data_IF_573444145438
#
_entry.id   IF_573444145438
#
_cell.length_a   1.000
_cell.length_b   1.000
_cell.length_c   1.000
_cell.angle_alpha   90.00
_cell.angle_beta   90.00
_cell.angle_gamma   90.00
#
_symmetry.space_group_name_H-M   'P 1'
#
loop_
_entity.id
_entity.type
_entity.pdbx_description
1 polymer ?
#
# COMPACT_ATOMS: atom_id res chain seq x y z
N UNK A 1 33.73 -2.59 -18.22
CA UNK A 1 33.02 -0.90 -18.24
C UNK A 1 32.92 -0.22 -17.17
N UNK A 2 33.88 0.66 -17.07
CA UNK A 2 33.15 1.21 -15.41
C UNK A 2 32.02 2.47 -15.36
N UNK A 3 30.86 1.55 -14.66
CA UNK A 3 29.61 2.27 -14.55
C UNK A 3 30.05 3.75 -13.72
N UNK A 4 29.96 5.12 -14.67
CA UNK A 4 29.09 6.66 -14.44
C UNK A 4 27.98 6.27 -13.00
N UNK A 5 28.32 5.59 -12.02
CA UNK A 5 27.65 5.56 -10.86
C UNK A 5 27.14 7.16 -10.58
N UNK A 6 26.18 7.64 -10.77
CA UNK A 6 26.13 9.14 -10.68
C UNK A 6 26.10 9.39 -9.04
N UNK A 7 26.83 10.47 -9.20
CA UNK A 7 27.05 10.55 -7.79
C UNK A 7 25.78 10.68 -6.22
N UNK A 8 24.95 11.04 -6.88
CA UNK A 8 23.56 11.02 -6.44
C UNK A 8 22.95 9.40 -5.83
N UNK A 9 23.17 8.80 -6.20
CA UNK A 9 22.58 7.32 -6.07
C UNK A 9 22.57 7.14 -4.67
N UNK A 10 24.35 6.74 -4.23
CA UNK A 10 24.59 7.09 -2.99
C UNK A 10 23.75 7.15 -1.71
N UNK A 11 23.70 8.99 -1.74
CA UNK A 11 22.65 9.70 -0.76
C UNK A 11 21.35 9.44 -0.74
N UNK A 12 20.89 9.18 -2.35
CA UNK A 12 19.65 8.82 -2.06
C UNK A 12 19.15 7.37 -1.72
N UNK A 13 19.81 6.51 -1.60
CA UNK A 13 19.81 5.31 -0.94
C UNK A 13 19.99 5.49 0.58
N UNK A 14 21.19 6.28 1.18
CA UNK A 14 21.06 6.79 2.46
C UNK A 14 19.67 6.96 2.84
N UNK A 15 19.19 8.01 2.23
CA UNK A 15 17.86 9.07 2.64
C UNK A 15 16.60 8.21 2.48
N UNK A 16 16.70 6.43 1.98
CA UNK A 16 15.56 6.08 1.37
C UNK A 16 15.79 4.25 2.64
N UNK A 17 16.59 4.24 3.03
CA UNK A 17 17.07 3.82 4.44
C UNK A 17 16.21 4.55 5.71
N UNK A 18 16.88 5.54 5.62
CA UNK A 18 16.25 6.20 6.80
C UNK A 18 14.84 6.42 6.55
N UNK A 19 14.35 6.61 5.95
CA UNK A 19 12.51 6.47 5.52
C UNK A 19 11.85 5.46 6.08
N UNK A 20 12.53 4.30 5.28
CA UNK A 20 11.61 3.02 5.12
C UNK A 20 11.96 2.51 6.90
N UNK A 21 13.32 2.95 7.20
CA UNK A 21 13.51 2.53 8.76
C UNK A 21 12.17 2.83 9.71
N UNK A 22 12.47 4.04 9.22
CA UNK A 22 11.45 4.87 10.18
C UNK A 22 10.18 4.49 10.09
N UNK A 23 9.43 4.25 9.06
CA UNK A 23 8.09 3.46 8.22
C UNK A 23 8.08 2.13 9.31
N UNK A 24 9.04 1.16 9.20
CA UNK A 24 9.14 -0.33 9.97
C UNK A 24 9.03 -0.02 11.40
N UNK A 25 10.01 0.73 11.98
CA UNK A 25 9.90 1.06 13.22
C UNK A 25 8.29 1.59 13.85
N UNK A 26 7.89 2.91 13.39
CA UNK A 26 6.05 3.05 13.36
C UNK A 26 5.41 2.26 13.53
N UNK A 27 5.31 1.22 12.25
CA UNK A 27 4.51 0.53 12.39
C UNK A 27 4.63 -1.29 13.26
N UNK A 28 5.91 -1.00 13.46
CA UNK A 28 6.26 -2.17 14.94
C UNK A 28 5.41 -1.20 16.43
N UNK A 29 5.73 -0.14 16.58
CA UNK A 29 5.14 0.52 18.02
C UNK A 29 3.65 0.59 17.82
N UNK A 30 3.01 0.65 16.84
CA UNK A 30 1.68 1.04 16.16
C UNK A 30 0.99 -0.80 16.77
N UNK A 31 1.64 -1.67 15.99
CA UNK A 31 1.23 -2.71 16.12
C UNK A 31 1.12 -3.10 17.93
N UNK A 32 2.30 -3.36 18.62
CA UNK A 32 2.59 -3.09 19.80
C UNK A 32 1.42 -2.62 20.74
N UNK A 33 1.17 -1.20 20.27
CA UNK A 33 -0.04 -0.26 21.36
C UNK A 33 -1.43 -0.77 20.98
N UNK A 34 -1.86 -1.68 19.37
CA UNK A 34 -3.32 -2.35 19.14
C UNK A 34 -2.82 -3.65 20.28
N UNK A 35 -1.81 -4.32 20.50
CA UNK A 35 -1.88 -5.60 20.91
C UNK A 35 -2.19 -5.20 22.97
N UNK A 36 -1.27 -4.25 23.22
CA UNK A 36 -1.50 -4.54 24.41
C UNK A 36 -2.30 -3.58 25.08
N UNK A 37 -3.22 -2.75 24.46
CA UNK A 37 -4.16 -1.51 24.67
C UNK A 37 -5.58 -1.97 24.80
N UNK A 38 -6.09 -2.45 24.88
CA UNK A 38 -7.75 -2.83 25.23
C UNK A 38 -8.39 -2.11 24.72
N UNK A 39 -8.26 -0.98 24.59
CA UNK A 39 -9.34 0.08 24.40
C UNK A 39 -9.10 0.21 22.77
N UNK A 40 -8.29 -0.41 21.92
CA UNK A 40 -7.84 -0.42 20.81
C UNK A 40 -8.35 -1.68 20.22
N UNK A 41 -9.30 -2.38 21.04
CA UNK A 41 -10.04 -3.66 20.29
C UNK A 41 -10.92 -3.82 19.92
N UNK A 42 -10.78 -3.30 18.30
CA UNK A 42 -11.73 -2.19 17.80
C UNK A 42 -11.73 -2.80 16.19
N UNK A 43 -12.68 -3.16 15.64
CA UNK A 43 -12.62 -3.38 13.57
C UNK A 43 -12.10 -2.19 13.28
N UNK A 44 -11.92 -1.00 13.59
CA UNK A 44 -11.17 -0.53 12.79
C UNK A 44 -9.79 -0.52 13.30
N UNK A 45 -9.46 -0.54 14.56
CA UNK A 45 -8.06 -0.83 14.75
C UNK A 45 -7.09 -1.88 14.29
N UNK A 46 -8.15 -3.07 14.25
CA UNK A 46 -7.92 -4.41 13.51
C UNK A 46 -7.32 -4.29 12.15
N UNK A 47 -8.33 -3.48 11.49
CA UNK A 47 -7.65 -3.05 9.85
C UNK A 47 -7.05 -2.37 10.01
N UNK A 48 -6.61 -1.27 11.00
CA UNK A 48 -4.85 -0.62 11.50
C UNK A 48 -4.09 -1.37 11.43
N UNK A 49 -4.46 -2.79 12.23
CA UNK A 49 -3.23 -3.55 12.76
C UNK A 49 -3.07 -4.18 11.34
N UNK A 50 -3.40 -4.44 10.55
CA UNK A 50 -3.31 -5.69 9.36
C UNK A 50 -2.55 -4.12 8.52
N UNK A 51 -3.08 -3.09 8.19
CA UNK A 51 -2.12 -2.05 7.73
C UNK A 51 -0.53 -2.09 8.09
N UNK A 52 -0.30 -1.83 9.43
CA UNK A 52 0.75 -1.67 10.13
C UNK A 52 1.60 -2.92 10.17
N UNK A 53 0.97 -4.47 10.05
CA UNK A 53 1.41 -5.62 9.54
C UNK A 53 2.10 -5.81 8.04
N UNK A 54 1.27 -5.37 7.23
CA UNK A 54 1.54 -5.26 5.65
C UNK A 54 3.32 -3.90 5.47
N UNK A 55 2.67 -3.07 6.21
CA UNK A 55 3.59 -2.11 6.39
C UNK A 55 5.04 -2.74 6.83
N UNK A 56 5.27 -3.09 7.94
CA UNK A 56 6.00 -3.99 8.14
C UNK A 56 6.68 -4.54 7.28
N UNK A 57 6.39 -5.75 6.75
CA UNK A 57 6.61 -6.72 5.71
C UNK A 57 7.36 -6.17 4.54
N UNK A 58 6.68 -5.21 4.42
CA UNK A 58 6.90 -4.30 2.86
C UNK A 58 7.67 -4.00 2.84
N UNK A 59 8.22 -3.16 3.87
CA UNK A 59 9.03 -1.72 4.70
C UNK A 59 10.39 -2.68 4.86
N UNK A 60 10.19 -4.13 5.46
CA UNK A 60 11.29 -4.85 5.39
C UNK A 60 11.88 -5.79 4.50
N UNK A 61 11.09 -5.87 3.50
CA UNK A 61 11.50 -6.46 2.03
C UNK A 61 12.39 -4.79 1.17
N UNK A 62 11.51 -3.96 1.08
CA UNK A 62 12.22 -2.58 0.54
C UNK A 62 13.95 -2.77 1.33
N UNK A 63 13.74 -2.41 2.42
CA UNK A 63 15.04 -1.88 3.15
C UNK A 63 16.30 -2.76 2.71
N UNK A 64 15.63 -4.29 2.80
CA UNK A 64 16.82 -5.17 2.31
C UNK A 64 17.07 -5.18 0.32
N UNK A 65 16.07 -4.67 -0.24
CA UNK A 65 16.79 -4.28 -1.74
C UNK A 65 17.31 -2.78 -1.12
N UNK A 66 17.42 -1.93 -0.59
CA UNK A 66 17.97 -0.68 -0.99
C UNK A 66 19.17 -0.86 -0.31
N UNK A 67 19.39 -2.04 1.05
CA UNK A 67 20.15 -1.97 1.23
C UNK A 67 21.19 -3.09 0.32
N UNK A 68 21.06 -3.73 -0.68
CA UNK A 68 21.32 -4.43 -1.59
C UNK A 68 21.82 -3.89 -2.51
N UNK A 69 20.91 -2.69 -2.98
CA UNK A 69 21.44 -1.30 -4.35
C UNK A 69 22.78 -0.64 -3.52
N UNK A 70 22.73 -0.21 -2.28
CA UNK A 70 23.99 0.34 -1.49
C UNK A 70 24.83 -0.15 -1.79
N UNK A 71 24.97 -1.45 -1.57
CA UNK A 71 26.11 -2.44 -1.37
C UNK A 71 26.85 -2.66 -3.14
N UNK A 72 26.00 -2.68 -3.90
CA UNK A 72 26.90 -2.53 -4.89
C UNK A 72 26.88 -0.87 -5.51
N UNK A 73 26.22 0.02 -5.38
CA UNK A 73 26.99 0.93 -5.80
C UNK A 73 28.31 1.76 -5.03
N UNK A 74 28.06 1.26 -3.55
CA UNK A 74 29.12 1.31 -3.08
C UNK A 74 30.73 0.88 -3.57
N UNK A 75 30.64 -0.51 -3.98
CA UNK A 75 31.29 -1.13 -4.13
C UNK A 75 31.69 -1.17 -5.54
N UNK A 76 30.70 -0.72 -6.50
CA UNK A 76 30.78 -0.11 -8.00
C UNK A 76 30.80 -1.92 -8.43
N UNK A 77 29.69 -2.66 -7.75
CA UNK A 77 29.59 -4.18 -8.95
C UNK A 77 28.34 -4.37 -9.15
N UNK A 78 28.41 -4.79 -10.27
CA UNK A 78 27.13 -5.22 -10.85
C UNK A 78 26.81 -6.06 -10.88
N UNK A 79 26.27 -7.27 -9.70
CA UNK A 79 26.06 -8.50 -9.39
C UNK A 79 24.37 -8.83 -8.51
N UNK A 80 23.49 -9.75 -9.68
CA UNK A 80 22.35 -10.38 -9.11
C UNK A 80 22.94 -11.59 -8.26
N UNK A 81 21.83 -11.32 -7.36
CA UNK A 81 21.54 -12.65 -5.92
C UNK A 81 20.71 -13.62 -6.23
N UNK A 82 20.51 -14.45 -5.88
CA UNK A 82 19.56 -15.67 -5.94
C UNK A 82 17.97 -14.67 -5.56
N UNK A 83 18.50 -13.80 -4.46
CA UNK A 83 17.03 -13.47 -3.60
C UNK A 83 16.33 -11.88 -4.35
N UNK A 84 17.50 -11.76 -5.57
CA UNK A 84 16.65 -10.87 -6.63
C UNK A 84 15.25 -11.06 -6.80
N UNK A 85 15.20 -12.03 -7.53
CA UNK A 85 13.12 -12.48 -8.14
C UNK A 85 12.54 -12.18 -7.44
N UNK A 86 13.34 -12.74 -5.69
CA UNK A 86 11.97 -13.29 -4.22
C UNK A 86 11.66 -11.54 -4.31
N UNK A 87 12.99 -10.67 -3.49
CA UNK A 87 12.42 -9.08 -3.74
C UNK A 87 11.42 -8.58 -4.67
N UNK A 88 11.70 -8.96 -5.87
CA UNK A 88 10.86 -8.02 -6.76
C UNK A 88 9.43 -8.49 -6.65
N UNK A 89 9.27 -9.98 -6.77
CA UNK A 89 7.89 -10.31 -6.30
C UNK A 89 7.59 -9.72 -4.82
N UNK A 90 8.18 -9.96 -3.70
CA UNK A 90 7.24 -9.30 -2.90
C UNK A 90 7.17 -7.84 -2.70
N UNK A 91 7.98 -7.64 -3.40
CA UNK A 91 7.55 -5.79 -3.83
C UNK A 91 6.58 -5.46 -4.48
N UNK A 92 6.08 -6.21 -5.21
CA UNK A 92 4.93 -6.33 -6.32
C UNK A 92 3.66 -6.80 -5.36
N UNK A 93 3.96 -7.47 -4.10
CA UNK A 93 2.92 -8.06 -3.17
C UNK A 93 2.45 -7.21 -2.47
N UNK A 94 3.47 -6.25 -1.70
CA UNK A 94 4.11 -5.17 -0.66
C UNK A 94 3.07 -4.20 -1.44
N UNK A 95 3.16 -3.69 -2.76
CA UNK A 95 2.51 -2.41 -3.38
C UNK A 95 1.15 -2.86 -3.39
N UNK A 96 0.48 -4.06 -4.03
CA UNK A 96 -0.91 -4.72 -4.28
C UNK A 96 -1.71 -4.62 -2.58
N UNK A 97 -0.86 -5.20 -1.42
CA UNK A 97 -1.33 -5.29 -0.29
C UNK A 97 -1.72 -4.30 0.37
N UNK A 98 -0.41 -3.01 0.46
CA UNK A 98 -0.72 -1.74 0.91
C UNK A 98 -2.09 -1.44 0.26
N UNK A 99 -2.15 -1.31 -1.32
CA UNK A 99 -3.11 -0.59 -2.19
C UNK A 99 -4.75 -1.00 -1.46
N UNK A 100 -4.82 -2.24 -1.30
CA UNK A 100 -6.02 -3.18 -1.30
C UNK A 100 -6.22 -3.09 0.76
N UNK A 101 -5.37 -2.55 1.62
CA UNK A 101 -5.71 -2.67 2.79
C UNK A 101 -6.28 -0.94 3.04
N UNK A 102 -6.15 -0.49 1.75
CA UNK A 102 -6.43 1.37 1.92
C UNK A 102 -8.21 1.23 1.50
N UNK A 103 -8.24 0.66 0.41
CA UNK A 103 -9.71 0.14 -0.32
C UNK A 103 -10.29 -0.92 0.88
N UNK A 104 -9.75 -1.54 1.69
CA UNK A 104 -10.74 -2.13 2.57
C UNK A 104 -11.52 -1.59 3.49
N UNK A 105 -10.35 -0.23 4.43
CA UNK A 105 -10.78 0.56 5.58
C UNK A 105 -11.29 1.74 4.60
N UNK A 106 -11.65 2.09 2.69
CA UNK A 106 -12.38 2.73 2.53
C UNK A 106 -13.46 2.28 2.75
N UNK A 107 -13.99 0.97 2.02
CA UNK A 107 -15.06 0.37 2.07
C UNK A 107 -16.12 -0.28 3.31
N UNK A 108 -14.99 -0.16 4.28
CA UNK A 108 -14.88 -0.37 5.81
C UNK A 108 -16.27 0.78 6.87
N UNK A 109 -15.32 2.09 6.02
CA UNK A 109 -15.72 3.23 6.95
C UNK A 109 -17.20 4.01 6.40
N UNK A 110 -17.11 3.62 5.15
CA UNK A 110 -18.61 3.61 4.10
C UNK A 110 -19.49 3.03 4.48
N UNK A 111 -19.26 1.79 4.98
CA UNK A 111 -20.35 0.95 4.96
C UNK A 111 -20.90 1.14 6.27
N UNK A 112 -19.66 1.48 7.97
CA UNK A 112 -20.30 2.12 8.83
C UNK A 112 -20.94 3.12 8.75
N UNK A 113 -20.96 4.44 8.00
CA UNK A 113 -21.56 5.91 7.93
C UNK A 113 -23.13 5.23 6.98
N UNK A 114 -23.12 4.46 5.67
CA UNK A 114 -24.38 4.07 5.26
C UNK A 114 -25.09 3.17 5.67
N UNK A 115 -24.57 2.35 6.53
CA UNK A 115 -25.47 1.21 6.99
C UNK A 115 -25.00 0.94 8.41
N UNK A 116 -25.37 2.09 9.73
CA UNK A 116 -24.80 2.01 11.07
C UNK A 116 -25.65 0.80 11.33
N UNK A 117 -26.95 0.18 11.35
CA UNK A 117 -27.54 -0.67 11.97
C UNK A 117 -27.31 -2.15 11.32
N UNK A 118 -26.84 -2.43 10.17
CA UNK A 118 -25.91 -3.45 9.63
C UNK A 118 -24.60 -3.79 10.34
N UNK A 119 -24.69 -4.88 11.48
CA UNK A 119 -23.77 -5.29 12.37
C UNK A 119 -22.74 -6.62 11.62
N UNK A 120 -23.29 -7.11 10.28
CA UNK A 120 -22.84 -8.23 9.42
C UNK A 120 -21.79 -7.49 9.03
N UNK A 121 -21.63 -6.85 8.35
CA UNK A 121 -20.59 -6.12 7.89
C UNK A 121 -19.10 -5.21 8.88
N UNK A 122 -19.89 -4.97 9.77
CA UNK A 122 -19.19 -3.92 10.97
C UNK A 122 -18.40 -5.12 11.97
N UNK A 123 -18.84 -6.93 11.76
CA UNK A 123 -18.51 -8.20 12.48
C UNK A 123 -16.82 -8.41 12.32
N UNK A 124 -16.46 -8.91 13.14
CA UNK A 124 -14.52 -9.10 13.16
C UNK A 124 -14.61 -10.03 12.05
N UNK A 125 -15.33 -11.40 12.30
CA UNK A 125 -15.48 -12.51 11.32
C UNK A 125 -15.28 -11.93 9.66
N UNK A 126 -16.42 -11.07 9.41
CA UNK A 126 -16.21 -10.74 8.19
C UNK A 126 -15.58 -9.82 7.44
N UNK A 127 -14.58 -9.36 8.53
CA UNK A 127 -13.58 -8.24 8.18
C UNK A 127 -11.75 -9.17 8.16
N UNK A 128 -11.98 -10.10 9.13
CA UNK A 128 -11.01 -11.31 9.05
C UNK A 128 -11.14 -12.20 7.84
N UNK A 129 -12.18 -12.04 6.97
CA UNK A 129 -12.18 -12.94 5.73
C UNK A 129 -12.36 -11.53 4.58
N UNK A 130 -12.44 -10.52 4.60
CA UNK A 130 -12.05 -9.94 3.69
C UNK A 130 -10.25 -9.49 3.70
N UNK A 131 -9.47 -9.30 4.94
CA UNK A 131 -8.47 -9.32 5.36
C UNK A 131 -7.68 -10.66 3.93
N UNK A 132 -7.95 -12.00 4.49
CA UNK A 132 -7.41 -13.07 4.34
C UNK A 132 -7.65 -13.33 2.75
N UNK A 133 -8.86 -12.87 2.19
CA UNK A 133 -8.96 -12.60 0.79
C UNK A 133 -7.52 -11.54 0.41
N UNK A 134 -7.52 -10.52 0.99
CA UNK A 134 -6.70 -9.43 0.50
C UNK A 134 -5.30 -9.58 0.25
N UNK A 135 -5.04 -10.25 1.20
CA UNK A 135 -3.71 -10.94 1.40
C UNK A 135 -3.35 -12.11 0.23
N UNK A 136 -4.19 -13.18 0.38
CA UNK A 136 -4.56 -14.21 -0.56
C UNK A 136 -3.89 -13.64 -2.34
N UNK A 137 -5.48 -12.88 -2.54
CA UNK A 137 -4.95 -12.00 -4.11
C UNK A 137 -3.87 -11.52 -4.11
N UNK A 138 -3.43 -10.66 -3.15
CA UNK A 138 -1.99 -9.87 -3.47
C UNK A 138 -0.62 -10.45 -3.63
N UNK A 139 -0.52 -11.91 -3.06
CA UNK A 139 0.20 -12.93 -3.16
C UNK A 139 0.13 -13.54 -4.71
N UNK A 140 -1.53 -14.48 -5.12
CA UNK A 140 -1.66 -14.87 -6.44
C UNK A 140 -1.33 -13.93 -7.63
N UNK A 141 -2.06 -12.44 -7.28
CA UNK A 141 -1.71 -11.44 -8.71
C UNK A 141 -0.53 -11.68 -9.09
N UNK A 142 0.87 -11.57 -8.24
CA UNK A 142 2.41 -11.32 -8.62
C UNK A 142 2.82 -12.57 -8.80
N UNK A 143 2.08 -13.83 -8.51
CA UNK A 143 2.95 -15.51 -9.60
C UNK A 143 3.27 -15.12 -10.85
N UNK A 144 2.31 -14.22 -11.35
CA UNK A 144 2.49 -14.90 -12.98
C UNK A 144 3.80 -14.05 -13.34
N UNK A 145 4.52 -13.23 -12.44
CA UNK A 145 5.60 -12.59 -12.66
C UNK A 145 6.87 -13.49 -12.44
N UNK A 146 6.59 -14.68 -11.74
CA UNK A 146 8.20 -15.30 -11.20
C UNK A 146 7.85 -16.68 -12.72
N UNK A 147 6.36 -16.99 -12.69
CA UNK A 147 6.51 -18.08 -13.30
C UNK A 147 6.87 -17.66 -15.17
N UNK A 148 6.33 -16.24 -15.72
CA UNK A 148 6.51 -16.09 -17.16
C UNK A 148 8.26 -15.25 -16.74
N UNK A 149 9.29 -15.23 -16.03
CA UNK A 149 10.70 -14.74 -15.91
C UNK A 149 10.46 -13.35 -16.02
N UNK A 150 9.28 -12.46 -16.11
CA UNK A 150 9.12 -10.53 -16.11
C UNK A 150 9.75 -10.12 -15.57
N UNK A 151 10.45 -10.69 -13.67
CA UNK A 151 11.33 -10.12 -13.15
C UNK A 151 12.95 -9.96 -13.93
N UNK A 152 13.51 -8.71 -13.56
CA UNK A 152 14.89 -8.82 -14.21
C UNK A 152 15.93 -8.21 -13.50
N UNK A 153 16.89 -8.15 -13.10
CA UNK A 153 18.38 -7.21 -12.94
C UNK A 153 18.27 -6.08 -13.56
N UNK A 154 18.06 -5.00 -13.11
CA UNK A 154 18.07 -3.94 -14.33
C UNK A 154 19.48 -3.49 -13.56
N UNK A 155 20.40 -3.03 -14.68
CA UNK A 155 22.20 -2.43 -14.30
C UNK A 155 21.81 -0.87 -14.35
N UNK A 156 20.90 -0.08 -14.93
CA UNK A 156 21.19 0.92 -14.43
C UNK A 156 20.48 1.67 -13.17
N UNK A 157 20.08 0.48 -12.18
CA UNK A 157 19.48 1.64 -11.26
C UNK A 157 19.63 0.16 -10.05
N UNK A 158 20.52 -1.07 -10.31
CA UNK A 158 20.62 -1.78 -9.05
C UNK A 158 19.65 -2.87 -8.42
N UNK A 159 18.35 -2.82 -8.98
CA UNK A 159 17.22 -3.18 -8.69
C UNK A 159 16.50 -4.49 -9.34
N UNK A 160 15.95 -5.70 -9.06
CA UNK A 160 15.15 -6.96 -10.10
C UNK A 160 13.88 -5.88 -9.67
N UNK A 161 13.69 -5.73 -11.17
CA UNK A 161 12.20 -4.69 -11.44
C UNK A 161 11.71 -5.59 -12.69
N UNK A 162 10.76 -5.43 -12.88
CA UNK A 162 9.64 -5.49 -14.47
C UNK A 162 10.65 -4.34 -14.96
N UNK A 163 10.85 -4.57 -16.56
CA UNK A 163 11.23 -3.84 -17.22
C UNK A 163 10.52 -2.52 -17.56
N UNK A 164 10.72 -1.83 -17.54
CA UNK A 164 9.93 -0.39 -17.91
C UNK A 164 9.56 -0.52 -19.21
N UNK A 165 8.17 -0.31 -19.71
CA UNK A 165 7.71 -0.26 -21.07
C UNK A 165 6.20 -0.78 -21.32
N UNK A 166 5.90 -0.43 -22.11
CA UNK A 166 4.79 -1.03 -22.42
C UNK A 166 4.55 -1.75 -23.00
N UNK A 167 4.07 -2.60 -22.22
CA UNK A 167 3.60 -4.43 -22.26
C UNK A 167 2.81 -4.49 -21.59
N UNK A 168 2.15 -5.87 -22.18
CA UNK A 168 0.58 -6.39 -21.28
C UNK A 168 1.04 -6.64 -19.60
N UNK A 169 2.44 -7.21 -19.49
CA UNK A 169 1.96 -7.36 -17.51
C UNK A 169 2.39 -5.73 -17.37
N UNK A 170 2.96 -4.89 -17.85
CA UNK A 170 3.48 -3.40 -17.69
C UNK A 170 1.86 -3.24 -16.75
N UNK A 171 0.85 -2.75 -18.41
CA UNK A 171 -0.88 -2.56 -18.18
C UNK A 171 -1.05 -3.33 -16.74
N UNK A 172 -1.50 -4.78 -16.94
CA UNK A 172 -1.79 -5.48 -15.89
C UNK A 172 -1.14 -4.96 -14.25
N UNK A 173 -0.12 -4.66 -14.57
CA UNK A 173 -0.02 -4.61 -13.18
C UNK A 173 -0.09 -3.24 -12.72
N UNK A 174 0.06 -2.20 -13.56
CA UNK A 174 -0.62 -0.54 -13.16
C UNK A 174 -2.07 -0.52 -13.01
N UNK A 175 -2.57 -1.57 -13.31
CA UNK A 175 -4.27 -1.49 -13.36
C UNK A 175 -5.04 -2.78 -12.11
N UNK A 176 -3.94 -3.77 -11.96
CA UNK A 176 -3.66 -4.26 -10.74
C UNK A 176 -3.49 -3.87 -9.46
N UNK A 177 -2.87 -2.73 -9.31
CA UNK A 177 -2.09 -2.31 -8.16
C UNK A 177 -2.74 -0.83 -7.97
N UNK A 178 -2.76 -0.35 -9.06
CA UNK A 178 -3.39 1.09 -8.86
C UNK A 178 -4.45 1.67 -9.32
N UNK A 179 -4.99 1.00 -10.88
CA UNK A 179 -5.84 1.39 -11.50
C UNK A 179 -7.23 0.91 -10.41
N UNK A 180 -7.27 -0.30 -10.22
CA UNK A 180 -8.67 -0.95 -9.73
C UNK A 180 -8.80 -0.72 -8.32
N UNK A 181 -7.96 -0.68 -7.44
CA UNK A 181 -7.88 -0.05 -5.87
C UNK A 181 -8.68 1.42 -5.64
N UNK A 182 -7.55 2.19 -6.79
CA UNK A 182 -7.42 4.06 -6.67
C UNK A 182 -8.92 4.01 -7.41
N UNK A 183 -9.67 3.75 -8.28
CA UNK A 183 -10.97 3.59 -8.86
C UNK A 183 -12.24 3.63 -8.03
N UNK A 184 -11.58 2.25 -7.13
CA UNK A 184 -13.21 2.05 -6.06
C UNK A 184 -12.96 2.93 -4.47
N UNK A 185 -11.55 2.82 -4.70
CA UNK A 185 -11.43 4.38 -3.26
C UNK A 185 -12.14 5.38 -3.44
N UNK A 186 -11.98 5.74 -4.92
CA UNK A 186 -12.17 7.16 -5.49
C UNK A 186 -14.25 6.94 -5.43
N UNK A 187 -14.35 6.00 -5.81
CA UNK A 187 -16.11 5.61 -6.36
C UNK A 187 -16.68 5.80 -4.66
N UNK A 188 -15.89 5.00 -3.72
CA UNK A 188 -16.28 4.52 -2.43
C UNK A 188 -17.20 6.38 -1.78
N UNK A 189 -15.42 7.12 -2.01
CA UNK A 189 -16.14 8.25 -1.66
C UNK A 189 -16.73 9.21 -2.37
N UNK A 190 -16.83 9.33 -3.63
CA UNK A 190 -17.92 10.22 -4.24
C UNK A 190 -19.28 9.91 -3.51
N UNK A 191 -19.54 8.37 -3.36
CA UNK A 191 -21.00 7.99 -2.87
C UNK A 191 -21.27 8.36 -1.13
N UNK A 192 -20.15 8.90 -0.77
CA UNK A 192 -19.48 9.17 0.60
C UNK A 192 -19.96 10.61 0.79
N UNK A 193 -19.89 10.99 -0.67
CA UNK A 193 -20.14 13.00 -0.25
C UNK A 193 -21.70 13.39 -0.90
N UNK A 194 -21.80 12.70 -1.89
CA UNK A 194 -23.49 12.28 -2.47
C UNK A 194 -24.23 11.70 -0.88
N UNK A 195 -23.80 10.97 -0.17
CA UNK A 195 -25.16 10.84 1.38
C UNK A 195 -25.13 12.01 2.35
N UNK A 196 -23.24 12.58 2.31
CA UNK A 196 -23.44 13.92 3.13
C UNK A 196 -24.04 14.90 2.35
N UNK A 197 -24.11 15.29 1.15
CA UNK A 197 -24.82 16.58 1.03
C UNK A 197 -26.31 16.32 0.59
N UNK A 198 -26.88 14.64 0.95
CA UNK A 198 -28.14 14.54 0.65
C UNK A 198 -28.85 14.97 2.25
N UNK A 199 -28.18 14.26 3.40
CA UNK A 199 -28.28 14.80 4.60
C UNK A 199 -28.49 15.56 4.88
N UNK A 200 -27.26 16.31 4.83
CA UNK A 200 -27.09 18.16 4.43
C UNK A 200 -28.63 18.74 4.63
N UNK A 201 -28.81 18.60 3.36
CA UNK A 201 -30.16 18.83 2.92
C UNK A 201 -31.26 18.70 3.61
N UNK A 202 -31.25 17.55 4.14
CA UNK A 202 -33.03 16.77 5.02
C UNK A 202 -32.50 17.39 6.38
N UNK A 203 -31.74 18.19 6.93
CA UNK A 203 -31.38 18.17 8.20
C UNK A 203 -31.51 17.26 9.36
N UNK A 204 -30.91 16.70 9.06
CA UNK A 204 -30.83 15.34 9.59
C UNK A 204 -29.63 14.64 10.69
N UNK A 205 -29.51 14.21 11.42
CA UNK A 205 -28.41 14.17 12.52
C UNK A 205 -26.92 14.96 12.68
N UNK A 206 -27.21 15.90 13.13
CA UNK A 206 -25.67 16.87 13.01
C UNK A 206 -24.64 15.83 14.01
N UNK A 207 -24.27 15.22 14.45
CA UNK A 207 -23.58 14.27 14.88
C UNK A 207 -22.83 13.19 13.34
N UNK A 208 -24.06 12.66 12.97
CA UNK A 208 -23.85 11.65 11.66
C UNK A 208 -22.79 12.82 10.34
N UNK A 209 -23.50 13.80 10.14
CA UNK A 209 -23.11 15.03 9.52
C UNK A 209 -21.20 15.13 9.71
N UNK A 210 -21.63 15.33 10.40
CA UNK A 210 -19.57 16.44 11.41
C UNK A 210 -18.97 14.87 11.29
N UNK A 211 -19.47 13.50 11.53
CA UNK A 211 -18.20 12.29 11.60
C UNK A 211 -18.59 11.96 10.19
N UNK A 212 -19.01 12.50 9.10
CA UNK A 212 -18.93 11.99 7.54
C UNK A 212 -18.20 12.82 7.14
N UNK A 213 -18.09 14.18 7.52
CA UNK A 213 -17.15 15.52 7.08
C UNK A 213 -15.81 15.17 7.29
N UNK A 214 -15.41 14.59 8.44
CA UNK A 214 -13.83 14.83 9.55
C UNK A 214 -13.54 13.47 8.49
N UNK A 215 -13.93 12.20 8.04
CA UNK A 215 -13.64 11.12 6.90
C UNK A 215 -13.42 11.65 5.38
N UNK A 216 -13.85 12.76 5.53
CA UNK A 216 -13.91 13.29 4.21
C UNK A 216 -13.28 14.10 4.13
N UNK A 217 -12.37 14.71 4.79
CA UNK A 217 -11.49 15.45 4.77
C UNK A 217 -9.61 14.98 5.50
N UNK A 218 -10.23 13.98 6.03
CA UNK A 218 -8.91 13.17 6.57
C UNK A 218 -8.70 12.20 4.95
N UNK A 219 -9.58 11.73 4.32
CA UNK A 219 -9.60 11.44 2.72
C UNK A 219 -9.41 12.21 1.84
N UNK A 220 -9.60 12.88 1.63
CA UNK A 220 -8.79 14.37 0.85
C UNK A 220 -7.63 14.57 0.70
N UNK A 221 -6.60 14.21 1.90
CA UNK A 221 -5.45 14.57 2.31
C UNK A 221 -4.96 12.76 1.70
N UNK A 222 -5.54 11.73 2.37
CA UNK A 222 -4.81 10.66 1.80
C UNK A 222 -4.87 10.21 -0.02
N UNK A 223 -6.09 11.10 -0.57
CA UNK A 223 -6.14 11.21 -2.50
C UNK A 223 -4.84 11.56 -3.21
N UNK A 224 -4.93 13.28 -2.23
CA UNK A 224 -3.72 13.71 -2.29
C UNK A 224 -2.13 13.12 -2.75
N UNK A 225 -2.18 12.31 -1.59
CA UNK A 225 -0.80 11.84 -1.42
C UNK A 225 -0.81 10.35 -2.34
N UNK A 226 -2.05 9.83 -2.28
CA UNK A 226 -1.75 8.76 -3.49
C UNK A 226 -1.51 9.22 -4.75
N UNK A 227 -2.85 10.15 -5.46
CA UNK A 227 -2.38 10.99 -6.78
C UNK A 227 -1.10 11.43 -7.20
N UNK A 228 -0.05 12.01 -5.68
CA UNK A 228 1.16 12.35 -6.40
C UNK A 228 2.26 11.63 -6.44
N UNK A 229 1.65 10.36 -5.53
CA UNK A 229 2.51 8.81 -5.99
C UNK A 229 2.17 8.55 -6.83
N UNK A 230 0.98 8.59 -7.93
CA UNK A 230 1.01 7.72 -8.53
C UNK A 230 1.63 8.86 -9.57
N UNK A 231 1.34 9.81 -9.63
CA UNK A 231 2.33 10.27 -11.04
C UNK A 231 3.70 10.73 -10.60
N UNK A 232 4.57 10.31 -9.57
CA UNK A 232 5.35 10.16 -9.27
C UNK A 232 5.82 8.88 -9.75
N UNK A 233 5.48 7.83 -9.74
CA UNK A 233 5.33 6.79 -9.64
C UNK A 233 5.09 6.04 -11.33
N UNK A 234 4.68 6.81 -12.30
CA UNK A 234 4.20 6.86 -13.56
C UNK A 234 5.91 7.48 -14.27
N UNK A 235 6.42 6.56 -14.88
CA UNK A 235 7.64 7.03 -15.77
C UNK A 235 7.50 8.10 -16.69
#
# INVERSE_FOLDING_TARGET
MVANIESWFIPFDVFMIICISLVVILAIIFLIIIIIDRACHTVPMMLIANLCLAEFLFGSDLLSMVIFTLRNDLYQIDHDDIFCNFRGYLSYVGYALQNYCFLLQSIYRYLTVIYPTDLFYQSTKFQCFLICLTWLFSFIYAIPFISMNQIKFNLDNQICQMPLGFSFFGIYTALCIYGIPISLIMMVYFKLVQYVKEMNKRAMATNILMRAERELKMLRRTVIIVLIIIIIGLP
#
